data_IF_369638543418
#
_entry.id   IF_369638543418
#
_cell.length_a   1.000
_cell.length_b   1.000
_cell.length_c   1.000
_cell.angle_alpha   90.00
_cell.angle_beta   90.00
_cell.angle_gamma   90.00
#
_symmetry.space_group_name_H-M   'P 1'
#
loop_
_entity.id
_entity.type
_entity.pdbx_description
1 polymer ?
#
# COMPACT_ATOMS: atom_id res chain seq x y z
N UNK A 1 23.55 7.43 59.63
CA UNK A 1 22.90 7.79 58.88
C UNK A 1 23.08 6.97 57.04
N UNK A 2 22.20 5.23 57.27
CA UNK A 2 22.23 4.64 56.26
C UNK A 2 21.17 4.56 55.53
N UNK A 3 21.59 4.58 54.03
CA UNK A 3 20.65 4.60 53.68
C UNK A 3 20.68 3.58 52.00
N UNK A 4 19.87 2.73 52.59
CA UNK A 4 19.85 1.33 51.91
C UNK A 4 18.26 1.61 51.20
N UNK A 5 18.95 1.33 49.68
CA UNK A 5 17.92 2.01 48.73
C UNK A 5 18.17 0.55 47.79
N UNK A 6 17.71 -0.28 47.66
CA UNK A 6 17.40 -1.83 47.01
C UNK A 6 17.47 -1.70 46.01
N UNK A 7 18.54 -2.01 45.12
CA UNK A 7 19.36 -2.62 43.78
C UNK A 7 18.64 -4.16 43.30
N UNK A 8 17.48 -4.29 43.78
CA UNK A 8 16.79 -5.49 43.20
C UNK A 8 16.10 -5.52 41.70
N UNK A 9 17.09 -5.41 40.82
CA UNK A 9 16.76 -5.66 39.31
C UNK A 9 16.85 -7.01 39.08
N UNK A 10 16.07 -7.92 39.17
CA UNK A 10 15.82 -9.31 38.97
C UNK A 10 17.05 -9.68 37.17
N UNK A 11 18.10 -10.35 36.88
CA UNK A 11 17.76 -11.19 36.26
C UNK A 11 16.89 -12.04 35.78
N UNK A 12 16.19 -11.67 34.31
CA UNK A 12 15.99 -12.96 33.34
C UNK A 12 16.40 -12.97 32.12
N UNK A 13 16.91 -14.14 31.62
CA UNK A 13 17.28 -14.35 30.84
C UNK A 13 16.50 -14.98 29.69
N UNK A 14 16.65 -15.18 28.54
CA UNK A 14 16.06 -16.10 27.52
C UNK A 14 14.78 -15.96 27.05
N UNK A 15 13.90 -15.71 25.89
CA UNK A 15 13.84 -15.97 24.96
C UNK A 15 13.19 -14.82 23.82
N UNK A 16 13.49 -15.33 22.10
CA UNK A 16 14.17 -16.00 21.18
C UNK A 16 14.23 -15.44 20.15
N UNK A 17 14.64 -16.26 19.46
CA UNK A 17 14.30 -16.12 17.79
C UNK A 17 15.41 -14.97 16.79
N UNK A 18 16.67 -15.48 16.89
CA UNK A 18 17.39 -15.31 15.58
C UNK A 18 16.65 -15.37 14.16
N UNK A 19 16.20 -14.40 13.38
CA UNK A 19 15.58 -14.23 12.32
C UNK A 19 16.85 -14.34 11.31
N UNK A 20 17.05 -15.54 10.55
CA UNK A 20 18.10 -15.10 9.41
C UNK A 20 17.45 -15.22 8.70
N UNK A 21 17.11 -13.80 8.09
CA UNK A 21 16.65 -13.81 6.72
C UNK A 21 17.93 -13.91 5.89
N UNK A 22 17.50 -15.54 5.29
CA UNK A 22 18.05 -15.58 3.82
C UNK A 22 17.48 -14.92 2.62
N UNK A 23 17.87 -14.00 2.18
CA UNK A 23 17.62 -13.52 0.61
C UNK A 23 18.22 -14.42 -0.40
N UNK A 24 17.23 -15.45 -0.55
CA UNK A 24 17.10 -16.14 -2.36
C UNK A 24 17.07 -15.23 -3.07
N UNK A 25 18.28 -14.82 -3.94
CA UNK A 25 17.99 -14.17 -5.26
C UNK A 25 17.01 -14.75 -6.49
N UNK A 26 16.10 -14.98 -6.88
CA UNK A 26 16.12 -15.59 -8.17
C UNK A 26 16.05 -14.67 -9.14
N UNK A 27 17.03 -15.21 -10.05
CA UNK A 27 17.34 -14.49 -11.39
C UNK A 27 17.01 -15.95 -12.18
N UNK A 28 16.28 -15.63 -13.19
CA UNK A 28 16.17 -16.19 -14.21
C UNK A 28 14.19 -16.27 -14.72
N UNK A 29 13.48 -16.11 -16.12
CA UNK A 29 14.59 -16.12 -16.90
C UNK A 29 12.83 -16.62 -17.99
N UNK A 30 12.62 -16.17 -19.34
CA UNK A 30 11.34 -16.59 -19.66
C UNK A 30 11.26 -14.86 -20.80
N UNK A 31 12.25 -14.64 -22.56
CA UNK A 31 11.99 -15.12 -23.32
C UNK A 31 10.77 -15.99 -24.30
N UNK A 32 10.20 -14.32 -24.53
CA UNK A 32 10.20 -14.56 -25.91
C UNK A 32 8.92 -15.81 -26.39
N UNK A 33 7.71 -15.59 -26.10
CA UNK A 33 7.49 -16.52 -27.77
C UNK A 33 6.64 -15.37 -28.74
N UNK A 34 7.17 -15.28 -29.41
CA UNK A 34 6.80 -15.23 -30.99
C UNK A 34 5.20 -16.07 -31.21
N UNK A 35 4.22 -15.43 -31.96
CA UNK A 35 3.38 -16.11 -32.70
C UNK A 35 3.09 -15.22 -34.28
N UNK A 36 3.62 -15.65 -35.18
CA UNK A 36 3.45 -15.37 -36.68
C UNK A 36 2.07 -15.77 -37.10
N UNK A 37 1.17 -15.57 -37.24
CA UNK A 37 0.43 -16.00 -38.56
C UNK A 37 -0.31 -14.81 -39.45
N UNK A 38 0.08 -15.02 -40.69
CA UNK A 38 0.35 -14.32 -41.85
C UNK A 38 -0.33 -15.00 -42.72
N UNK A 39 -1.13 -15.52 -43.84
CA UNK A 39 -1.33 -14.09 -44.70
C UNK A 39 -3.43 -13.73 -44.92
N UNK A 40 -3.26 -12.44 -45.57
CA UNK A 40 -3.78 -11.71 -46.32
C UNK A 40 -5.18 -12.33 -47.24
N UNK A 41 -6.48 -11.40 -46.74
CA UNK A 41 -7.22 -11.53 -48.05
C UNK A 41 -7.60 -9.87 -48.66
N UNK A 42 -7.33 -9.61 -49.69
CA UNK A 42 -7.26 -8.71 -50.45
C UNK A 42 -9.00 -8.27 -50.89
N UNK A 43 -9.15 -7.37 -50.76
CA UNK A 43 -10.42 -6.53 -51.82
C UNK A 43 -10.14 -4.79 -50.81
N UNK A 44 -9.74 -3.94 -52.15
CA UNK A 44 -10.58 -2.55 -52.11
C UNK A 44 -9.92 -1.66 -51.40
N UNK A 45 -9.48 -0.35 -52.12
CA UNK A 45 -9.31 0.81 -51.60
C UNK A 45 -11.06 1.74 -51.32
N UNK A 46 -10.69 1.74 -50.32
CA UNK A 46 -11.47 3.15 -50.26
C UNK A 46 -10.65 4.65 -49.18
N UNK A 47 -10.70 5.52 -49.74
CA UNK A 47 -9.89 6.91 -48.57
C UNK A 47 -9.44 6.62 -47.52
N UNK A 48 -8.77 6.00 -46.66
CA UNK A 48 -8.25 5.95 -44.84
C UNK A 48 -7.87 7.18 -44.77
N UNK A 49 -8.93 7.94 -44.43
CA UNK A 49 -8.31 8.99 -43.08
C UNK A 49 -7.48 8.15 -41.96
N UNK A 50 -6.45 8.87 -42.11
CA UNK A 50 -5.25 8.17 -41.05
C UNK A 50 -5.80 8.09 -39.94
N UNK A 51 -6.57 6.85 -38.88
CA UNK A 51 -6.59 6.86 -37.95
C UNK A 51 -5.21 5.66 -37.36
N UNK A 52 -4.32 6.12 -36.81
CA UNK A 52 -3.27 5.85 -36.06
C UNK A 52 -4.23 5.15 -35.00
N UNK A 53 -4.32 3.56 -34.58
CA UNK A 53 -4.28 3.33 -33.71
C UNK A 53 -3.42 3.83 -32.51
N UNK A 54 -3.77 4.96 -31.98
CA UNK A 54 -3.43 5.36 -30.62
C UNK A 54 -3.48 4.05 -29.73
N UNK A 55 -2.37 3.28 -29.25
CA UNK A 55 -2.39 2.39 -28.32
C UNK A 55 -2.45 3.73 -27.41
N UNK A 56 -3.89 4.06 -26.49
CA UNK A 56 -3.44 4.60 -25.20
C UNK A 56 -2.93 3.90 -24.27
N UNK A 57 -1.46 4.47 -23.76
CA UNK A 57 -0.50 3.12 -23.06
C UNK A 57 -1.87 3.44 -21.37
N UNK A 58 -1.92 2.60 -20.76
CA UNK A 58 -2.61 2.68 -19.71
C UNK A 58 -2.23 3.59 -18.83
N UNK A 59 -3.09 4.89 -18.55
CA UNK A 59 -3.09 6.17 -17.63
C UNK A 59 -2.75 5.53 -16.83
N UNK A 60 -1.96 5.00 -15.83
CA UNK A 60 -1.48 4.71 -14.57
C UNK A 60 -2.16 5.99 -13.79
N UNK A 61 -3.18 5.61 -13.11
CA UNK A 61 -4.23 6.81 -12.58
C UNK A 61 -3.79 6.44 -11.10
N UNK A 62 -2.85 7.12 -10.51
CA UNK A 62 -2.67 6.76 -9.69
C UNK A 62 -3.31 7.77 -8.80
N UNK A 63 -3.89 7.06 -7.52
CA UNK A 63 -4.75 7.68 -7.36
C UNK A 63 -4.11 8.30 -5.87
N UNK A 64 -4.45 10.20 -6.61
CA UNK A 64 -4.05 11.00 -5.67
C UNK A 64 -3.77 11.20 -3.70
N UNK A 65 -4.92 9.89 -3.20
CA UNK A 65 -4.52 10.21 -1.71
C UNK A 65 -3.85 8.86 -1.60
N UNK A 66 -2.88 8.11 -2.16
CA UNK A 66 -2.35 6.82 -1.93
C UNK A 66 -1.34 6.88 -1.10
N UNK A 67 -0.57 8.18 -0.65
CA UNK A 67 0.35 8.76 0.62
C UNK A 67 -0.24 9.01 1.90
N UNK A 68 -1.04 9.72 1.46
CA UNK A 68 -2.19 10.46 2.46
C UNK A 68 -2.61 8.41 3.26
N UNK A 69 -3.10 7.26 2.20
CA UNK A 69 -3.53 5.93 3.23
C UNK A 69 -2.01 5.58 3.20
N UNK A 70 -1.21 5.49 2.68
CA UNK A 70 0.17 4.82 3.86
C UNK A 70 0.49 5.40 4.71
N UNK A 71 0.71 6.43 5.20
CA UNK A 71 0.79 7.43 6.43
C UNK A 71 -0.19 6.87 7.69
N UNK A 72 -1.05 7.36 7.71
CA UNK A 72 -2.38 6.88 8.21
C UNK A 72 -2.63 5.23 8.75
N UNK A 73 -2.33 4.45 7.73
CA UNK A 73 -2.14 2.84 8.16
C UNK A 73 -0.91 2.82 8.82
N UNK A 74 0.21 3.36 8.57
CA UNK A 74 1.52 3.34 8.98
C UNK A 74 1.38 3.87 10.68
N UNK A 75 0.61 4.73 10.78
CA UNK A 75 0.10 5.41 12.06
C UNK A 75 -0.56 4.30 12.69
N UNK A 76 -1.76 3.93 12.26
CA UNK A 76 -2.42 3.11 12.76
C UNK A 76 -1.81 1.53 13.14
N UNK A 77 -0.82 1.06 12.36
CA UNK A 77 -0.19 -0.10 12.64
C UNK A 77 0.95 0.07 13.69
N UNK A 78 1.34 1.11 13.86
CA UNK A 78 2.10 1.48 14.89
C UNK A 78 1.71 1.86 16.39
N UNK A 79 0.75 2.62 16.33
CA UNK A 79 0.02 3.38 17.51
C UNK A 79 -0.91 2.11 18.16
N UNK A 80 -1.69 0.88 17.91
CA UNK A 80 -2.04 -0.25 17.78
C UNK A 80 -1.61 -1.37 18.02
N UNK A 81 -0.48 -1.46 17.41
CA UNK A 81 0.51 -2.84 17.53
C UNK A 81 -0.28 -3.89 16.74
N UNK A 82 -1.40 -3.43 15.63
CA UNK A 82 -2.05 -4.21 14.93
C UNK A 82 -1.41 -4.11 13.04
N UNK A 83 -0.98 -5.17 12.63
CA UNK A 83 -0.47 -5.24 11.53
C UNK A 83 -1.17 -6.13 10.94
N UNK A 84 -2.34 -6.52 10.30
CA UNK A 84 -2.87 -7.97 9.51
C UNK A 84 -2.71 -6.93 8.42
N UNK A 85 -2.15 -7.83 7.62
CA UNK A 85 -2.18 -7.55 5.92
C UNK A 85 -3.14 -7.06 5.08
N UNK A 86 -4.35 -7.42 5.41
CA UNK A 86 -5.35 -7.32 4.62
C UNK A 86 -5.65 -6.22 4.89
N UNK A 87 -5.51 -5.49 6.10
CA UNK A 87 -5.96 -4.38 6.34
C UNK A 87 -6.00 -2.97 4.88
N UNK A 88 -6.64 -1.86 4.72
CA UNK A 88 -6.50 -1.14 3.60
C UNK A 88 -7.42 0.10 4.55
N UNK A 89 -7.15 1.03 3.97
CA UNK A 89 -7.47 2.52 4.00
C UNK A 89 -8.28 2.76 2.49
N UNK A 90 -9.55 3.50 2.94
CA UNK A 90 -10.53 4.36 2.25
C UNK A 90 -10.79 5.61 2.44
N UNK A 91 -10.72 6.10 1.47
CA UNK A 91 -10.74 7.84 1.79
C UNK A 91 -12.03 8.70 0.80
N UNK A 92 -12.33 9.56 2.31
CA UNK A 92 -13.63 10.03 1.16
C UNK A 92 -13.29 11.52 1.61
N UNK A 93 -13.26 12.36 0.80
CA UNK A 93 -13.42 13.62 0.45
C UNK A 93 -14.52 14.88 0.43
N UNK A 94 -14.05 15.90 1.60
CA UNK A 94 -15.40 16.61 1.91
C UNK A 94 -14.33 17.92 1.65
N UNK A 95 -13.64 18.25 1.04
CA UNK A 95 -13.53 19.71 0.16
C UNK A 95 -12.39 20.32 1.35
N UNK A 96 -12.73 20.63 2.64
CA UNK A 96 -12.44 20.72 3.62
C UNK A 96 -11.26 19.90 4.34
N UNK A 97 -11.42 18.81 4.18
CA UNK A 97 -10.68 18.10 5.07
C UNK A 97 -10.68 16.33 3.86
N UNK A 98 -10.24 15.26 4.26
CA UNK A 98 -10.26 14.13 4.04
C UNK A 98 -10.40 13.14 4.73
N UNK A 99 -11.09 12.14 5.14
CA UNK A 99 -11.38 11.04 6.23
C UNK A 99 -11.17 9.93 6.00
N UNK A 100 -9.89 9.69 6.41
CA UNK A 100 -9.55 8.11 6.41
C UNK A 100 -9.72 6.98 6.83
N UNK A 101 -10.66 5.88 6.48
CA UNK A 101 -11.50 4.95 7.19
C UNK A 101 -10.33 3.99 7.19
N UNK A 102 -9.37 3.38 7.82
CA UNK A 102 -9.12 2.05 8.59
C UNK A 102 -10.34 0.90 8.08
N UNK A 103 -9.79 -0.19 7.03
CA UNK A 103 -11.33 -1.26 6.66
C UNK A 103 -10.64 -2.58 7.61
N UNK A 104 -11.08 -3.64 7.91
CA UNK A 104 -10.36 -4.69 8.00
C UNK A 104 -11.97 -5.92 7.58
N UNK A 105 -11.43 -6.67 7.13
CA UNK A 105 -12.31 -7.71 6.94
C UNK A 105 -13.96 -7.41 6.04
N UNK A 106 -13.68 -6.09 5.77
CA UNK A 106 -14.57 -5.29 4.80
C UNK A 106 -15.59 -4.31 6.00
N UNK A 107 -15.30 -4.12 7.19
CA UNK A 107 -15.76 -3.63 7.62
C UNK A 107 -14.40 -1.92 8.25
N UNK A 108 -15.49 -0.60 8.61
CA UNK A 108 -14.08 0.01 9.04
C UNK A 108 -14.37 -0.09 10.48
N UNK A 109 -12.74 -0.26 11.01
CA UNK A 109 -12.81 -0.39 12.19
C UNK A 109 -12.11 1.09 13.02
N UNK A 110 -11.54 1.82 12.61
CA UNK A 110 -11.18 3.17 12.41
C UNK A 110 -11.31 4.30 11.64
N UNK A 111 -11.28 5.86 11.85
CA UNK A 111 -11.14 6.70 11.31
C UNK A 111 -10.46 8.24 12.01
N UNK A 112 -9.66 8.66 10.68
CA UNK A 112 -8.92 9.68 10.99
C UNK A 112 -8.95 10.68 9.82
N UNK A 113 -9.73 11.89 10.44
CA UNK A 113 -9.77 13.26 9.64
C UNK A 113 -8.47 13.66 9.53
N UNK A 114 -8.02 13.80 8.36
CA UNK A 114 -6.72 14.75 7.72
C UNK A 114 -6.85 15.61 7.11
N UNK A 115 -6.21 17.53 7.47
CA UNK A 115 -6.38 18.76 7.24
C UNK A 115 -5.72 19.04 6.23
N UNK A 116 -3.96 18.40 6.19
CA UNK A 116 -2.99 18.46 5.53
C UNK A 116 -1.94 18.33 6.48
N UNK A 117 -0.56 18.30 5.74
CA UNK A 117 0.65 18.35 6.54
C UNK A 117 0.88 17.74 7.51
N UNK A 118 0.63 16.23 7.14
CA UNK A 118 1.00 15.17 8.76
C UNK A 118 -0.11 15.22 9.43
N UNK A 119 -1.21 16.49 9.61
CA UNK A 119 -2.10 16.13 10.35
C UNK A 119 -3.35 15.17 10.89
N UNK A 120 -3.27 14.35 11.56
CA UNK A 120 -4.37 13.56 11.40
C UNK A 120 -5.08 13.35 13.36
N UNK A 121 -6.65 13.45 13.09
CA UNK A 121 -6.99 13.16 13.82
C UNK A 121 -8.08 12.47 14.21
N UNK A 122 -8.03 11.33 15.33
CA UNK A 122 -8.87 10.12 15.51
C UNK A 122 -10.02 10.79 15.45
N UNK A 123 -11.42 10.07 14.97
CA UNK A 123 -12.78 10.62 14.99
C UNK A 123 -13.40 9.32 16.29
N UNK A 124 -14.08 9.93 16.63
CA UNK A 124 -14.86 9.14 17.86
C UNK A 124 -16.06 9.08 17.57
N UNK A 125 -16.92 7.57 17.03
CA UNK A 125 -18.19 7.46 16.99
C UNK A 125 -18.74 7.51 18.14
#
# INVERSE_FOLDING_TARGET
MSNRNDSRLLQWLHTGRVYILIFTVVLAGGALYFSLQSPTRSMRESPQVNASPGISAPQNTKDPYDSIKQEVLAYYRSKYNDNDPRMTAEVVSYGCHVEVHIVKGGKAVKSFAYFGQGQFYEQTW
#
